data_IF_263186596868
#
_entry.id   IF_263186596868
#
_cell.length_a   1.000
_cell.length_b   1.000
_cell.length_c   1.000
_cell.angle_alpha   90.00
_cell.angle_beta   90.00
_cell.angle_gamma   90.00
#
_symmetry.space_group_name_H-M   'P 1'
#
loop_
_entity.id
_entity.type
_entity.pdbx_description
1 polymer ?
#
# COMPACT_ATOMS: atom_id res chain seq x y z
N UNK A 1 12.38 -6.82 -15.58
CA UNK A 1 12.53 -5.49 -15.11
C UNK A 1 12.74 -4.47 -16.16
N UNK A 2 12.45 -3.07 -15.63
CA UNK A 2 12.66 -2.14 -16.99
C UNK A 2 13.38 -0.85 -15.98
N UNK A 3 14.36 -1.25 -15.04
CA UNK A 3 14.66 -0.49 -14.39
C UNK A 3 15.69 0.55 -15.02
N UNK A 4 15.41 2.00 -14.50
CA UNK A 4 16.60 2.89 -15.04
C UNK A 4 17.91 2.77 -14.92
N UNK A 5 18.64 3.42 -14.43
CA UNK A 5 20.03 2.99 -14.86
C UNK A 5 20.68 3.47 -12.81
N UNK A 6 21.01 2.41 -12.37
CA UNK A 6 21.18 2.28 -11.07
C UNK A 6 20.22 1.80 -10.21
N UNK A 7 18.88 1.69 -10.39
CA UNK A 7 17.88 1.68 -9.61
C UNK A 7 17.04 -0.08 -9.74
N UNK A 8 16.86 -0.77 -8.54
CA UNK A 8 17.15 -1.95 -8.52
C UNK A 8 15.65 -2.50 -8.41
N UNK A 9 14.58 -3.51 -9.19
CA UNK A 9 13.47 -4.35 -8.50
C UNK A 9 13.87 -5.21 -8.18
N UNK A 10 13.89 -5.86 -7.51
CA UNK A 10 14.50 -7.28 -7.27
C UNK A 10 13.26 -8.25 -5.99
N UNK A 11 13.43 -9.37 -6.27
CA UNK A 11 12.98 -10.10 -5.19
C UNK A 11 13.65 -10.10 -3.15
N UNK A 12 12.98 -9.85 -2.80
CA UNK A 12 13.85 -9.83 -1.59
C UNK A 12 13.49 -10.69 -0.45
N UNK A 13 14.29 -11.04 0.95
CA UNK A 13 13.51 -11.75 1.31
C UNK A 13 12.40 -12.31 2.42
N UNK A 14 11.86 -13.25 2.53
CA UNK A 14 10.26 -12.66 2.33
C UNK A 14 9.36 -12.60 1.31
N UNK A 15 9.66 -13.00 0.17
CA UNK A 15 8.96 -13.07 -0.67
C UNK A 15 8.39 -11.46 -1.15
N UNK A 16 8.42 -10.45 -0.85
CA UNK A 16 8.35 -9.03 -1.32
C UNK A 16 8.78 -9.18 -2.39
N UNK A 17 8.35 -8.01 -3.65
CA UNK A 17 9.27 -7.59 -4.52
C UNK A 17 9.82 -5.99 -3.48
N UNK A 18 11.37 -5.92 -3.94
CA UNK A 18 11.93 -4.75 -3.36
C UNK A 18 12.00 -4.07 -4.93
N UNK A 19 11.32 -2.35 -4.83
CA UNK A 19 11.76 -1.40 -5.57
C UNK A 19 12.31 -0.57 -4.68
N UNK A 20 13.47 0.08 -5.33
CA UNK A 20 14.71 0.89 -4.91
C UNK A 20 14.95 1.84 -6.03
N UNK A 21 14.67 2.91 -6.39
CA UNK A 21 15.03 3.64 -6.91
C UNK A 21 16.54 4.85 -6.01
N UNK A 22 16.98 5.68 -7.28
CA UNK A 22 17.92 6.79 -7.13
C UNK A 22 17.65 8.18 -6.70
N UNK A 23 16.37 8.03 -6.24
CA UNK A 23 15.88 9.62 -6.52
C UNK A 23 15.56 10.23 -7.68
N UNK A 24 16.43 9.69 -8.39
CA UNK A 24 16.66 10.47 -10.05
C UNK A 24 15.65 9.59 -10.44
N UNK A 25 16.41 8.08 -10.54
CA UNK A 25 15.76 7.07 -11.93
C UNK A 25 14.89 6.27 -10.88
N UNK A 26 13.76 5.21 -11.68
CA UNK A 26 13.36 4.69 -11.05
C UNK A 26 13.25 3.10 -11.13
N UNK A 27 13.12 2.64 -10.03
CA UNK A 27 12.85 0.69 -9.79
C UNK A 27 11.44 0.80 -10.38
N UNK A 28 11.58 -0.41 -11.79
CA UNK A 28 10.38 -0.58 -12.27
C UNK A 28 9.94 -1.91 -12.77
N UNK A 29 8.99 -2.69 -11.73
CA UNK A 29 8.76 -3.84 -12.49
C UNK A 29 6.85 -3.68 -13.32
N UNK A 30 7.44 -4.08 -14.65
CA UNK A 30 6.34 -4.95 -15.27
C UNK A 30 5.64 -6.03 -15.12
N UNK A 31 4.64 -6.25 -15.13
CA UNK A 31 3.68 -7.57 -15.02
C UNK A 31 2.62 -7.74 -16.25
N UNK A 32 2.61 -8.45 -17.45
CA UNK A 32 2.09 -8.49 -18.26
C UNK A 32 1.02 -9.56 -17.56
N UNK A 33 -0.56 -9.21 -17.97
CA UNK A 33 -1.54 -10.34 -17.72
C UNK A 33 -1.86 -10.56 -19.11
N UNK A 34 -2.19 -11.81 -19.38
CA UNK A 34 -2.61 -12.23 -20.60
C UNK A 34 -4.11 -12.93 -20.05
N UNK A 35 -5.32 -12.25 -21.60
CA UNK A 35 -6.65 -12.11 -21.25
C UNK A 35 -6.94 -12.76 -22.23
N UNK A 36 -7.80 -13.75 -22.12
CA UNK A 36 -8.21 -14.87 -22.70
C UNK A 36 -9.69 -14.06 -23.66
N UNK A 37 -10.12 -14.08 -24.66
CA UNK A 37 -11.47 -13.86 -25.33
C UNK A 37 -12.38 -14.10 -24.73
N UNK A 38 -12.95 -15.18 -23.89
CA UNK A 38 -14.03 -14.97 -22.57
C UNK A 38 -13.82 -13.47 -21.76
N UNK A 39 -12.76 -13.56 -21.48
CA UNK A 39 -12.40 -12.50 -20.34
C UNK A 39 -12.40 -10.70 -20.81
N UNK A 40 -12.43 -10.88 -22.21
CA UNK A 40 -11.85 -9.49 -22.71
C UNK A 40 -13.47 -8.49 -22.60
N UNK A 41 -13.25 -7.39 -22.40
CA UNK A 41 -14.15 -6.34 -22.17
C UNK A 41 -15.16 -6.90 -20.79
N UNK A 42 -14.46 -7.35 -19.93
CA UNK A 42 -15.33 -8.00 -18.82
C UNK A 42 -13.89 -7.12 -17.69
N UNK A 43 -15.01 -6.85 -16.40
CA UNK A 43 -14.38 -6.21 -15.22
C UNK A 43 -13.21 -7.25 -14.66
N UNK A 44 -11.53 -6.88 -14.54
CA UNK A 44 -11.02 -7.16 -13.99
C UNK A 44 -10.83 -6.60 -12.30
N UNK A 45 -10.54 -7.39 -11.30
CA UNK A 45 -10.11 -6.77 -9.95
C UNK A 45 -8.82 -7.60 -9.74
N UNK A 46 -7.80 -6.37 -9.72
CA UNK A 46 -6.34 -6.23 -9.34
C UNK A 46 -6.43 -6.16 -7.84
N UNK A 47 -5.75 -7.37 -6.64
CA UNK A 47 -5.29 -6.77 -5.38
C UNK A 47 -4.13 -6.27 -5.27
N UNK A 48 -3.68 -5.61 -4.82
CA UNK A 48 -2.28 -5.16 -4.58
C UNK A 48 -2.44 -5.16 -3.03
N UNK A 49 -0.94 -5.70 -2.05
CA UNK A 49 -0.68 -5.40 -0.81
C UNK A 49 0.94 -4.48 -0.78
N UNK A 50 1.10 -3.39 -0.41
CA UNK A 50 2.44 -2.78 -0.30
C UNK A 50 2.48 -3.24 1.26
N UNK A 51 3.46 -3.52 1.84
CA UNK A 51 3.94 -3.56 3.16
C UNK A 51 4.51 -2.65 3.55
N UNK A 52 5.30 -1.93 2.63
CA UNK A 52 6.34 -0.17 2.98
C UNK A 52 6.56 0.40 1.69
N UNK A 53 7.06 1.73 2.72
CA UNK A 53 7.02 2.77 1.30
C UNK A 53 5.62 3.11 0.63
N UNK A 54 6.10 4.05 -0.33
CA UNK A 54 5.14 4.16 -1.70
C UNK A 54 5.73 3.45 -2.85
N UNK A 55 4.21 3.12 -3.60
CA UNK A 55 4.86 2.20 -4.67
C UNK A 55 3.60 3.03 -5.94
N UNK A 56 4.24 4.04 -7.17
CA UNK A 56 3.38 4.27 -7.89
C UNK A 56 3.04 2.96 -9.07
N UNK A 57 1.47 3.29 -9.22
CA UNK A 57 1.25 1.61 -9.85
C UNK A 57 0.50 2.67 -11.39
N UNK A 58 0.44 2.02 -12.46
CA UNK A 58 0.09 2.22 -14.06
C UNK A 58 -0.42 1.10 -14.56
N UNK A 59 -1.21 1.30 -15.53
CA UNK A 59 -1.96 -0.18 -16.05
C UNK A 59 -2.44 0.44 -17.38
N UNK A 60 -1.55 -0.31 -18.21
CA UNK A 60 -2.20 0.27 -19.80
C UNK A 60 -2.26 -1.37 -20.80
N UNK A 61 -2.65 -0.83 -21.96
CA UNK A 61 -2.53 -2.00 -22.90
C UNK A 61 -0.82 -2.33 -23.37
N UNK A 62 0.38 -1.59 -23.22
CA UNK A 62 1.46 -2.25 -23.62
C UNK A 62 2.55 -1.62 -22.25
N UNK A 63 3.89 -2.17 -21.94
CA UNK A 63 4.69 -1.66 -21.37
C UNK A 63 4.67 -0.12 -20.78
N UNK A 64 4.37 0.13 -19.67
CA UNK A 64 4.57 1.93 -18.93
C UNK A 64 3.22 2.36 -20.05
N UNK A 65 1.90 1.89 -20.84
CA UNK A 65 1.18 2.11 -20.90
C UNK A 65 0.27 2.83 -20.20
N UNK A 66 -0.96 3.86 -19.78
CA UNK A 66 -1.55 4.22 -18.95
C UNK A 66 -2.97 4.17 -19.53
N UNK A 67 -3.00 3.16 -20.20
CA UNK A 67 -4.81 3.65 -21.19
C UNK A 67 -5.94 3.28 -20.18
N UNK A 68 -5.84 2.40 -18.85
CA UNK A 68 -6.52 2.21 -17.81
C UNK A 68 -6.40 2.69 -16.63
N UNK A 69 -4.93 2.93 -16.45
CA UNK A 69 -4.49 3.30 -15.06
C UNK A 69 -3.66 4.70 -15.51
N UNK A 70 -3.52 5.75 -15.29
CA UNK A 70 -2.30 6.51 -15.16
C UNK A 70 -2.05 6.80 -13.50
N UNK A 71 -0.92 6.71 -13.48
CA UNK A 71 0.02 7.41 -12.04
C UNK A 71 -0.50 7.35 -10.94
N UNK A 72 -0.66 6.37 -10.12
CA UNK A 72 -1.81 6.29 -8.67
C UNK A 72 -0.27 6.01 -7.79
N UNK A 73 -0.34 6.81 -6.44
CA UNK A 73 0.73 6.55 -5.84
C UNK A 73 0.18 5.35 -4.37
N UNK A 74 0.29 4.46 -4.59
CA UNK A 74 -0.16 3.49 -3.50
C UNK A 74 0.48 3.11 -2.27
N UNK A 75 0.16 3.98 -1.25
CA UNK A 75 0.52 3.81 0.23
C UNK A 75 0.76 2.10 0.60
N UNK A 76 1.39 2.19 1.70
CA UNK A 76 1.36 0.78 2.83
C UNK A 76 -0.16 0.53 2.93
N UNK A 77 -0.10 -0.89 2.42
CA UNK A 77 -1.98 -1.16 3.04
C UNK A 77 -2.29 -2.14 1.75
N UNK A 78 -3.35 -2.13 1.78
CA UNK A 78 -4.54 -3.42 0.82
C UNK A 78 -5.29 -2.17 -0.06
N UNK A 79 -5.08 -2.68 -1.10
CA UNK A 79 -5.69 -2.03 -2.73
C UNK A 79 -6.43 -2.99 -3.57
N UNK A 80 -7.71 -1.95 -3.60
CA UNK A 80 -8.10 -3.38 -4.48
C UNK A 80 -8.39 -2.21 -5.55
N UNK A 81 -7.97 -2.56 -7.42
CA UNK A 81 -8.51 -1.62 -8.66
C UNK A 81 -9.36 -2.84 -9.43
N UNK A 82 -10.23 -1.70 -10.37
CA UNK A 82 -10.84 -2.82 -11.47
C UNK A 82 -10.50 -2.05 -12.14
N UNK A 83 -9.99 -3.17 -13.85
CA UNK A 83 -10.00 -2.51 -15.04
C UNK A 83 -10.80 -3.55 -16.14
N UNK A 84 -10.97 -2.77 -16.83
CA UNK A 84 -12.05 -3.38 -18.46
C UNK A 84 -11.32 -3.62 -19.57
N UNK A 85 -10.08 -4.29 -19.16
CA UNK A 85 -9.58 -4.61 -20.52
C UNK A 85 -9.49 -4.84 -21.66
N UNK A 86 -9.42 -4.57 -22.96
CA UNK A 86 -10.37 -5.17 -24.26
C UNK A 86 -9.71 -6.51 -24.22
N UNK A 87 -8.08 -6.69 -24.33
CA UNK A 87 -7.20 -7.62 -24.88
C UNK A 87 -5.59 -7.63 -23.34
N UNK A 88 -4.46 -8.40 -23.66
CA UNK A 88 -3.16 -8.22 -22.93
C UNK A 88 -3.26 -6.98 -22.12
N UNK A 89 -2.99 -7.02 -21.10
CA UNK A 89 -2.86 -5.92 -20.44
C UNK A 89 -1.32 -5.34 -19.56
N UNK A 90 -0.85 -4.68 -19.01
CA UNK A 90 0.44 -4.22 -18.37
C UNK A 90 0.21 -3.62 -17.18
N UNK A 91 0.42 -4.18 -15.47
CA UNK A 91 0.79 -3.96 -14.30
C UNK A 91 2.16 -3.06 -14.21
N UNK A 92 2.77 -2.03 -13.98
CA UNK A 92 3.65 -1.11 -13.71
C UNK A 92 3.74 -1.05 -12.62
N UNK A 93 4.42 -1.12 -11.71
CA UNK A 93 4.74 -0.97 -10.37
C UNK A 93 6.37 0.10 -10.18
N UNK A 94 6.24 1.22 -9.61
CA UNK A 94 7.37 1.72 -9.61
C UNK A 94 7.77 2.51 -8.55
N UNK A 95 9.29 2.74 -8.02
CA UNK A 95 9.34 3.60 -7.07
C UNK A 95 10.64 4.60 -7.10
N UNK A 96 10.83 5.64 -7.04
CA UNK A 96 12.02 6.94 -7.23
C UNK A 96 12.91 6.56 -6.22
N UNK A 97 12.06 6.32 -4.75
CA UNK A 97 12.56 6.90 -3.93
C UNK A 97 13.81 5.49 -3.33
N UNK A 98 15.03 6.66 -2.62
CA UNK A 98 16.26 5.29 -2.46
C UNK A 98 16.16 4.71 -1.09
N UNK A 99 14.67 4.50 -0.96
CA UNK A 99 14.28 3.55 0.61
C UNK A 99 13.48 2.99 -0.42
N UNK A 100 13.62 1.63 0.39
CA UNK A 100 12.81 0.64 -0.37
C UNK A 100 11.25 0.51 -0.42
N UNK A 101 10.69 0.80 -1.21
CA UNK A 101 9.09 0.11 -1.27
C UNK A 101 9.49 -1.30 -1.37
N UNK A 102 8.14 -2.39 -0.42
CA UNK A 102 8.16 -3.28 -0.40
C UNK A 102 6.82 -3.54 -0.66
N UNK A 103 6.09 -4.58 -1.97
CA UNK A 103 5.00 -5.14 -2.21
C UNK A 103 5.36 -6.70 -2.45
N UNK A 104 3.94 -6.93 -1.61
CA UNK A 104 3.78 -8.33 -0.41
C UNK A 104 3.27 -8.77 -1.89
N UNK A 105 2.20 -9.11 -2.50
CA UNK A 105 1.70 -9.76 -3.32
C UNK A 105 0.70 -8.46 -4.50
N UNK A 106 0.60 -9.26 -5.83
CA UNK A 106 -0.22 -9.13 -6.87
C UNK A 106 -0.96 -9.60 -7.39
N UNK A 107 -2.16 -9.71 -7.48
CA UNK A 107 -3.37 -11.12 -7.67
C UNK A 107 -4.23 -10.14 -8.79
N UNK A 108 -4.16 -10.85 -9.63
CA UNK A 108 -5.43 -10.63 -10.51
C UNK A 108 -6.64 -11.94 -10.83
N UNK A 109 -8.10 -11.61 -10.14
CA UNK A 109 -8.52 -11.95 -10.77
C UNK A 109 -10.00 -11.28 -12.19
N UNK A 110 -9.81 -12.41 -13.32
CA UNK A 110 -10.38 -12.32 -14.49
C UNK A 110 -11.85 -12.16 -14.26
N UNK A 111 -12.60 -11.65 -15.02
CA UNK A 111 -14.22 -11.72 -15.07
C UNK A 111 -14.73 -11.68 -13.70
N UNK A 112 -13.51 -10.98 -12.96
CA UNK A 112 -14.53 -10.66 -11.23
C UNK A 112 -15.85 -10.29 -11.36
N UNK A 113 -16.50 -10.91 -11.25
CA UNK A 113 -18.22 -10.38 -10.68
C UNK A 113 -17.95 -9.14 -9.74
N UNK A 114 -17.22 -9.68 -8.18
CA UNK A 114 -17.33 -9.00 -7.14
C UNK A 114 -15.73 -8.45 -7.31
N UNK A 115 -15.77 -7.35 -6.68
CA UNK A 115 -14.36 -6.41 -6.55
C UNK A 115 -14.11 -6.88 -4.53
N UNK A 116 -12.93 -7.84 -4.44
CA UNK A 116 -12.67 -7.90 -3.44
C UNK A 116 -12.18 -7.46 -2.75
N UNK A 117 -11.87 -7.24 -1.23
CA UNK A 117 -10.97 -5.90 -0.54
C UNK A 117 -10.07 -6.41 0.96
N UNK A 118 -8.88 -6.99 0.39
CA UNK A 118 -7.98 -7.22 1.59
C UNK A 118 -8.07 -6.60 2.64
N UNK A 119 -8.26 -7.69 3.78
CA UNK A 119 -8.52 -6.27 5.04
C UNK A 119 -7.46 -7.12 5.77
N UNK A 120 -6.79 -6.29 7.03
CA UNK A 120 -5.87 -6.88 8.02
C UNK A 120 -7.28 -7.91 9.40
N UNK A 121 -8.46 -7.78 9.54
CA UNK A 121 -8.79 -8.22 10.27
C UNK A 121 -9.33 -9.42 10.42
N UNK A 122 -9.01 -10.78 11.36
CA UNK A 122 -9.73 -11.82 11.14
C UNK A 122 -11.11 -12.12 11.31
N UNK A 123 -11.82 -13.13 11.36
CA UNK A 123 -12.77 -13.32 11.27
C UNK A 123 -13.55 -13.32 13.01
N UNK A 124 -12.37 -13.91 13.48
CA UNK A 124 -12.63 -13.22 15.28
C UNK A 124 -12.80 -12.28 15.67
N UNK A 125 -11.83 -10.92 15.18
CA UNK A 125 -11.90 -9.69 15.43
C UNK A 125 -13.51 -9.08 15.17
N UNK A 126 -14.25 -9.28 14.31
CA UNK A 126 -15.44 -8.80 13.87
C UNK A 126 -16.46 -8.22 14.53
N UNK A 127 -16.62 -8.78 16.04
CA UNK A 127 -16.81 -8.37 16.97
C UNK A 127 -16.41 -7.13 17.30
N UNK A 128 -15.49 -6.95 17.23
CA UNK A 128 -14.64 -5.96 18.14
C UNK A 128 -14.39 -4.45 16.91
N UNK A 129 -14.51 -4.80 15.57
CA UNK A 129 -14.71 -3.44 15.09
C UNK A 129 -15.73 -2.62 15.21
N UNK A 130 -15.22 -1.39 14.83
CA UNK A 130 -16.12 -0.01 15.43
C UNK A 130 -15.38 0.50 14.38
N UNK A 131 -16.82 1.31 13.74
CA UNK A 131 -16.77 2.06 12.36
C UNK A 131 -17.47 3.10 12.25
N UNK A 132 -16.90 4.69 11.38
CA UNK A 132 -17.75 5.44 11.61
C UNK A 132 -17.55 6.09 9.82
N UNK A 133 -18.25 6.39 9.54
CA UNK A 133 -18.32 6.83 7.99
C UNK A 133 -18.56 8.72 7.76
N UNK A 134 -17.54 9.24 6.58
CA UNK A 134 -17.75 10.71 6.49
C UNK A 134 -17.37 10.54 4.71
N UNK A 135 -18.51 10.95 3.87
CA UNK A 135 -18.21 10.75 2.51
C UNK A 135 -17.86 9.23 1.84
N UNK A 136 -17.07 9.18 1.25
CA UNK A 136 -16.07 8.41 0.64
C UNK A 136 -15.12 7.57 1.25
N UNK A 137 -14.76 8.12 2.97
CA UNK A 137 -13.95 7.28 4.13
C UNK A 137 -14.98 6.27 4.86
N UNK A 138 -14.25 5.63 5.21
CA UNK A 138 -14.88 4.28 6.54
C UNK A 138 -13.66 4.79 7.50
N UNK A 139 -13.91 5.01 8.49
CA UNK A 139 -12.42 4.78 9.26
C UNK A 139 -13.00 3.64 10.68
N UNK A 140 -11.92 2.71 10.58
CA UNK A 140 -12.58 1.68 11.45
C UNK A 140 -11.48 1.72 12.28
N UNK A 141 -11.66 1.20 13.47
CA UNK A 141 -10.91 0.85 15.09
C UNK A 141 -10.97 -0.66 15.20
N UNK A 142 -9.93 -1.25 15.68
CA UNK A 142 -10.55 -2.91 15.88
C UNK A 142 -9.32 -2.93 17.33
N UNK A 143 -9.43 -3.75 17.98
CA UNK A 143 -8.55 -3.82 19.23
C UNK A 143 -7.66 -4.53 18.92
N UNK A 144 -6.14 -4.74 18.98
CA UNK A 144 -5.10 -4.90 18.48
C UNK A 144 -4.32 -4.43 17.25
N UNK A 145 -5.28 -3.66 16.45
CA UNK A 145 -4.66 -3.03 15.20
C UNK A 145 -4.57 -1.42 15.46
N UNK A 146 -3.53 -1.15 14.69
CA UNK A 146 -3.61 0.42 13.68
C UNK A 146 -4.89 0.72 13.86
N UNK A 147 -5.65 2.08 13.83
CA UNK A 147 -6.71 2.50 13.43
C UNK A 147 -6.31 2.28 11.41
N UNK A 148 -7.66 2.18 10.77
CA UNK A 148 -7.28 2.01 9.52
C UNK A 148 -8.83 3.07 8.86
N UNK A 149 -8.12 3.35 7.95
CA UNK A 149 -9.25 3.96 6.98
C UNK A 149 -9.90 3.32 5.39
N UNK A 150 -10.84 3.01 5.69
CA UNK A 150 -11.53 2.78 3.68
C UNK A 150 -11.74 3.91 3.69
N UNK A 151 -11.06 4.12 2.35
CA UNK A 151 -11.06 5.06 1.30
C UNK A 151 -11.76 4.28 -0.32
N UNK A 152 -13.11 4.84 -0.48
CA UNK A 152 -13.12 4.74 -2.14
C UNK A 152 -12.31 6.44 -3.35
N UNK A 153 -10.91 5.61 -3.84
CA UNK A 153 -10.68 6.36 -4.86
C UNK A 153 -11.26 6.54 -6.04
N UNK A 154 -12.50 6.18 -6.85
CA UNK A 154 -12.72 6.09 -7.77
C UNK A 154 -14.19 5.39 -7.84
N UNK A 155 -15.52 6.34 -8.34
CA UNK A 155 -17.00 5.88 -8.17
C UNK A 155 -17.52 4.67 -9.77
N UNK A 156 -16.38 5.26 -10.60
CA UNK A 156 -16.36 4.58 -12.16
C UNK A 156 -14.83 4.05 -12.75
N UNK A 157 -15.19 3.13 -13.51
CA UNK A 157 -13.79 1.77 -14.26
C UNK A 157 -13.06 3.37 -14.06
N UNK A 158 -11.43 3.47 -13.71
CA UNK A 158 -11.46 2.79 -13.01
C UNK A 158 -11.80 2.60 -11.53
N UNK A 159 -12.48 2.00 -11.16
CA UNK A 159 -13.06 1.99 -9.53
C UNK A 159 -11.76 1.26 -8.37
N UNK A 160 -11.70 2.17 -7.68
CA UNK A 160 -10.46 1.77 -6.62
C UNK A 160 -11.30 1.81 -4.98
N UNK A 161 -10.42 1.03 -4.56
CA UNK A 161 -10.81 0.91 -2.42
C UNK A 161 -9.46 0.58 -2.18
N UNK A 162 -9.11 1.22 -1.11
CA UNK A 162 -7.65 0.89 -0.21
C UNK A 162 -8.59 0.86 1.47
N UNK A 163 -7.39 -0.11 1.57
CA UNK A 163 -7.49 0.31 3.53
C UNK A 163 -6.24 1.08 4.18
N UNK A 164 -5.77 1.51 4.29
CA UNK A 164 -4.44 2.19 4.84
C UNK A 164 -4.48 2.90 6.39
N UNK A 165 -3.62 2.67 6.74
CA UNK A 165 -3.77 3.34 8.33
C UNK A 165 -4.27 4.83 8.35
N UNK A 166 -4.81 4.95 9.33
CA UNK A 166 -5.82 6.30 10.14
C UNK A 166 -4.20 6.91 10.79
N UNK A 167 -3.50 8.16 10.09
CA UNK A 167 -3.24 8.69 10.75
C UNK A 167 -3.29 10.15 10.74
N UNK A 168 -3.36 10.51 12.05
CA UNK A 168 -4.43 11.28 12.42
C UNK A 168 -3.23 12.33 12.42
N UNK A 169 -3.70 13.46 11.97
CA UNK A 169 -2.61 14.92 12.31
C UNK A 169 -3.94 15.62 13.44
N UNK A 170 -3.82 14.94 14.51
CA UNK A 170 -4.47 15.51 15.91
C UNK A 170 -3.46 16.02 16.72
N UNK A 171 -2.96 17.56 16.64
CA UNK A 171 -1.79 17.84 17.78
C UNK A 171 -3.49 19.36 18.25
N UNK A 172 -2.87 19.83 19.13
CA UNK A 172 -1.52 19.59 19.83
C UNK A 172 -1.75 18.68 20.75
N UNK A 173 -0.79 18.04 21.50
CA UNK A 173 -0.63 17.12 22.25
C UNK A 173 0.33 17.79 23.69
N UNK A 174 0.28 18.70 23.46
CA UNK A 174 1.21 20.08 24.18
C UNK A 174 2.36 20.19 23.43
N UNK A 175 3.15 20.95 24.40
CA UNK A 175 4.47 21.28 23.45
C UNK A 175 5.39 20.47 23.45
N UNK A 176 6.12 20.67 22.63
CA UNK A 176 6.90 19.64 22.23
C UNK A 176 8.27 19.51 23.26
N UNK A 177 8.54 18.31 23.93
CA UNK A 177 9.31 18.67 24.90
C UNK A 177 10.47 18.75 24.47
N UNK A 178 11.19 19.62 24.48
CA UNK A 178 12.82 19.85 24.87
C UNK A 178 13.67 20.17 25.54
N UNK A 179 12.91 19.86 26.73
CA UNK A 179 13.47 19.27 27.90
C UNK A 179 14.94 18.50 27.77
N UNK A 180 16.03 18.89 28.50
CA UNK A 180 17.26 17.99 28.64
C UNK A 180 17.34 16.63 29.37
N UNK A 181 16.15 16.39 28.97
CA UNK A 181 16.22 14.76 29.17
C UNK A 181 16.52 13.79 28.22
N UNK A 182 17.31 12.90 28.23
CA UNK A 182 17.73 11.69 27.76
C UNK A 182 17.49 10.71 27.78
N UNK A 183 17.40 9.85 26.93
CA UNK A 183 16.76 8.38 27.19
C UNK A 183 17.70 7.40 26.65
N UNK A 184 17.96 6.33 27.24
CA UNK A 184 19.00 5.28 26.61
C UNK A 184 17.96 4.00 26.87
N UNK A 185 18.10 3.63 25.66
CA UNK A 185 18.00 2.56 25.10
C UNK A 185 19.14 1.04 25.81
N UNK A 186 18.30 0.27 26.51
CA UNK A 186 19.24 -0.65 26.84
C UNK A 186 19.93 -1.67 25.89
N UNK A 187 19.62 -1.87 24.67
CA UNK A 187 19.62 -1.93 23.56
C UNK A 187 19.37 -1.70 22.34
N UNK A 188 20.16 -2.28 21.01
CA UNK A 188 19.66 -1.37 20.00
C UNK A 188 18.43 -2.47 18.91
N UNK A 189 18.22 -3.68 18.94
CA UNK A 189 17.30 -4.19 19.04
C UNK A 189 16.80 -5.53 19.53
N UNK A 190 15.73 -5.92 19.63
CA UNK A 190 15.34 -6.57 20.28
C UNK A 190 13.81 -5.83 21.44
N UNK A 191 13.35 -6.90 22.00
CA UNK A 191 13.08 -5.96 23.45
C UNK A 191 13.82 -5.02 24.03
N UNK A 192 13.67 -3.91 24.23
CA UNK A 192 14.34 -2.65 25.08
C UNK A 192 13.52 -2.35 26.12
N UNK A 193 14.11 -2.03 27.44
CA UNK A 193 14.24 -1.06 28.69
C UNK A 193 14.52 0.70 27.94
N UNK A 194 13.79 1.56 28.41
CA UNK A 194 14.29 2.62 27.88
C UNK A 194 14.19 3.15 29.46
N UNK A 195 15.63 3.52 29.70
CA UNK A 195 16.20 4.54 30.97
C UNK A 195 15.69 6.15 31.21
N UNK A 196 15.12 6.77 31.87
CA UNK A 196 15.56 7.87 31.88
C UNK A 196 16.13 8.89 32.52
N UNK A 197 17.07 9.60 32.18
CA UNK A 197 18.06 10.78 33.26
C UNK A 197 17.47 10.87 34.58
N UNK A 198 15.81 11.10 34.47
CA UNK A 198 15.25 11.59 35.34
C UNK A 198 13.94 11.36 35.72
N UNK A 199 13.06 11.49 36.68
CA UNK A 199 11.34 10.87 36.12
C UNK A 199 11.13 12.22 35.47
N UNK A 200 10.86 11.28 34.35
CA UNK A 200 10.21 11.99 32.99
C UNK A 200 8.30 11.99 32.52
N UNK A 201 8.13 10.43 32.86
CA UNK A 201 6.66 10.23 32.41
C UNK A 201 6.10 10.17 33.73
N UNK A 202 4.76 10.67 33.75
CA UNK A 202 3.88 10.80 34.76
C UNK A 202 2.57 9.54 34.75
#
# INVERSE_FOLDING_TARGET
DNDEAGAISAHATGDYLSLIGTGRMLAIRDRKVDVSVASANVEHSINIIVARGNVTLRIGSSEGGEQYLTDRTLRPGYHSISVTPSADFFIRLSNYATVAALVDSVTVQQAAADMTLVTPWLQADLDNVRWAQSGDVIFVACDGYIQKRIERQGATSPRSWSVVDYLADDGPFGDLNVGPVRLKGSATTGEITLTAERAFFK
#
